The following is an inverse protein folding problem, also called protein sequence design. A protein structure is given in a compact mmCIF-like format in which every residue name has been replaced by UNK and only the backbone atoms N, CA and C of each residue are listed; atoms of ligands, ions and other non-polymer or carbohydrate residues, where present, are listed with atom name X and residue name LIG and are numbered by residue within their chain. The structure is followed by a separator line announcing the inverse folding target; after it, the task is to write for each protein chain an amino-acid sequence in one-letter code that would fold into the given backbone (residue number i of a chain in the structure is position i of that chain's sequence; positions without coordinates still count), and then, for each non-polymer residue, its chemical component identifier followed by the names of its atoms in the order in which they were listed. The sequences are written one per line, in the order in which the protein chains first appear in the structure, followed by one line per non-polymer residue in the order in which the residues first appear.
data_IF_780813565311
#
_entry.id   IF_780813565311
#
_cell.length_a   1.000
_cell.length_b   1.000
_cell.length_c   1.000
_cell.angle_alpha   90.00
_cell.angle_beta   90.00
_cell.angle_gamma   90.00
#
_symmetry.space_group_name_H-M   'P 1'
#
loop_
_entity.id
_entity.type
_entity.pdbx_description
1 polymer ?
#
# COMPACT_ATOMS: atom_id res chain seq x y z
N UNK A 1 -10.52 -14.30 -9.30
CA UNK A 1 -9.96 -13.17 -8.65
C UNK A 1 -8.35 -12.92 -8.86
N UNK A 2 -7.87 -12.30 -9.98
CA UNK A 2 -5.99 -12.52 -9.84
C UNK A 2 -5.64 -11.02 -8.71
N UNK A 3 -5.16 -11.23 -8.00
CA UNK A 3 -4.62 -10.19 -7.09
C UNK A 3 -2.87 -9.70 -7.34
N UNK A 4 -2.90 -8.41 -7.74
CA UNK A 4 -1.21 -8.33 -7.49
C UNK A 4 -0.68 -7.22 -5.90
N UNK A 5 0.48 -7.22 -5.85
CA UNK A 5 0.49 -6.31 -4.37
C UNK A 5 1.44 -4.42 -5.43
N UNK A 6 0.79 -2.98 -4.82
CA UNK A 6 1.31 -2.70 -5.53
C UNK A 6 2.09 -1.50 -3.80
N UNK A 7 3.19 -1.18 -3.76
CA UNK A 7 3.77 -0.25 -2.95
C UNK A 7 4.75 0.67 -3.26
N UNK A 8 4.40 1.98 -2.64
CA UNK A 8 4.45 3.15 -2.81
C UNK A 8 4.80 4.24 -1.95
N UNK A 9 5.96 5.12 -1.49
CA UNK A 9 6.27 6.10 -0.96
C UNK A 9 4.98 7.41 -1.31
N UNK A 10 4.26 7.41 -2.26
CA UNK A 10 3.56 9.17 -2.63
C UNK A 10 1.75 8.13 -2.17
N UNK A 11 2.27 7.20 -1.28
CA UNK A 11 0.90 6.62 -0.67
C UNK A 11 1.36 6.42 0.96
N UNK A 12 2.27 7.12 0.74
CA UNK A 12 2.84 8.09 2.67
C UNK A 12 3.81 6.34 3.09
N UNK A 13 4.95 6.33 2.33
CA UNK A 13 5.94 5.50 3.02
C UNK A 13 7.36 5.78 2.43
N UNK A 14 8.26 5.45 3.26
CA UNK A 14 9.40 5.59 3.25
C UNK A 14 10.70 4.53 2.01
N UNK A 15 10.57 4.10 1.59
CA UNK A 15 11.39 2.90 1.17
C UNK A 15 13.09 3.15 1.31
N UNK A 16 13.82 1.75 1.11
CA UNK A 16 14.88 1.96 1.02
C UNK A 16 15.59 2.67 -0.12
N UNK A 17 16.99 3.22 -0.54
CA UNK A 17 17.21 3.77 -1.35
C UNK A 17 17.80 2.55 -2.34
N UNK A 18 17.06 2.52 -3.52
CA UNK A 18 17.34 1.79 -4.53
C UNK A 18 16.19 0.82 -4.78
N UNK A 19 15.50 0.48 -4.19
CA UNK A 19 14.38 -0.60 -4.11
C UNK A 19 13.24 -0.02 -4.24
N UNK A 20 13.05 0.19 -5.99
CA UNK A 20 11.74 0.33 -7.15
C UNK A 20 11.51 2.04 -7.30
N UNK A 21 11.55 2.14 -7.98
CA UNK A 21 10.81 3.81 -8.16
C UNK A 21 10.16 4.28 -7.75
N UNK A 22 9.55 5.80 -7.32
CA UNK A 22 9.34 6.72 -6.45
C UNK A 22 7.76 6.82 -7.37
N UNK A 23 6.66 6.27 -6.98
CA UNK A 23 5.58 6.29 -7.29
C UNK A 23 4.99 7.15 -6.43
N UNK A 24 4.70 8.16 -7.23
CA UNK A 24 3.35 9.04 -7.16
C UNK A 24 1.75 8.29 -6.97
N UNK A 25 1.24 9.61 -7.10
CA UNK A 25 -0.32 8.97 -7.44
C UNK A 25 -0.73 8.63 -8.75
N UNK A 26 0.39 9.40 -9.71
CA UNK A 26 0.27 9.32 -11.48
C UNK A 26 0.84 8.04 -11.51
N UNK A 27 2.15 7.29 -10.57
CA UNK A 27 2.65 5.79 -11.10
C UNK A 27 1.57 4.43 -10.64
N UNK A 28 0.88 5.52 -9.38
CA UNK A 28 -0.45 4.49 -8.75
C UNK A 28 -1.19 4.04 -9.76
N UNK A 29 -1.45 5.13 -10.29
CA UNK A 29 -2.78 5.16 -11.60
C UNK A 29 -2.66 4.61 -12.17
N UNK A 30 -1.15 4.35 -13.23
CA UNK A 30 -0.22 4.01 -13.87
C UNK A 30 -0.64 2.53 -14.09
N UNK A 31 -0.24 2.28 -12.29
CA UNK A 31 0.06 0.85 -12.22
C UNK A 31 -1.39 0.06 -12.26
N UNK A 32 -2.14 0.59 -11.89
CA UNK A 32 -3.82 0.34 -11.79
C UNK A 32 -3.89 -0.15 -13.28
N UNK A 33 -3.72 0.93 -14.14
CA UNK A 33 -4.24 1.08 -15.13
C UNK A 33 -3.44 -0.64 -16.28
N UNK A 34 -2.04 -0.59 -16.36
CA UNK A 34 -1.34 -1.76 -16.55
C UNK A 34 -2.45 -3.47 -16.24
N UNK A 35 -2.69 -2.97 -14.53
CA UNK A 35 -3.17 -4.29 -14.04
C UNK A 35 -4.10 -4.45 -14.60
N UNK A 36 -5.24 -3.64 -15.26
CA UNK A 36 -6.39 -3.74 -15.47
C UNK A 36 -6.07 -4.28 -17.18
N UNK A 37 -5.43 -3.80 -17.62
CA UNK A 37 -4.78 -4.70 -19.00
C UNK A 37 -4.43 -5.73 -19.31
N UNK A 38 -3.88 -6.02 -18.08
CA UNK A 38 -3.40 -7.74 -17.94
C UNK A 38 -4.44 -8.70 -17.58
N UNK A 39 -5.37 -8.12 -16.81
CA UNK A 39 -6.76 -8.63 -16.32
C UNK A 39 -6.37 -8.91 -15.14
N UNK A 40 -6.08 -8.28 -14.45
CA UNK A 40 -6.16 -8.40 -12.85
C UNK A 40 -7.05 -7.92 -12.68
N UNK A 41 -7.92 -8.17 -10.99
CA UNK A 41 -9.20 -8.40 -10.58
C UNK A 41 -9.14 -6.87 -9.37
N UNK A 42 -8.14 -7.12 -9.12
CA UNK A 42 -7.55 -6.13 -7.64
C UNK A 42 -5.89 -6.18 -7.07
N UNK A 43 -5.85 -5.14 -6.75
CA UNK A 43 -4.63 -5.16 -6.20
C UNK A 43 -4.62 -4.97 -4.21
N UNK A 44 -3.71 -5.69 -3.77
CA UNK A 44 -2.79 -5.14 -2.02
C UNK A 44 -2.18 -3.66 -2.17
N UNK A 45 -2.76 -2.81 -1.33
CA UNK A 45 -1.85 -1.99 -1.05
C UNK A 45 -0.81 -2.03 0.03
N UNK A 46 0.47 -1.70 0.19
CA UNK A 46 1.18 -1.65 1.87
C UNK A 46 1.08 0.12 1.91
N UNK A 47 0.89 0.50 3.28
CA UNK A 47 0.46 1.82 3.85
C UNK A 47 1.29 1.34 5.11
N UNK A 48 2.27 2.83 4.92
CA UNK A 48 3.28 3.04 6.49
C UNK A 48 2.62 3.93 7.54
N UNK A 49 1.68 4.71 6.62
CA UNK A 49 0.92 6.08 7.35
C UNK A 49 -0.34 6.32 7.21
N UNK A 50 -1.61 5.37 7.52
CA UNK A 50 -2.46 5.75 6.96
C UNK A 50 -2.80 7.24 6.97
N UNK A 51 -2.90 8.22 7.80
CA UNK A 51 -3.15 9.52 8.07
C UNK A 51 -2.42 10.39 7.05
N UNK A 52 -1.60 10.07 6.48
CA UNK A 52 -0.53 10.87 5.00
C UNK A 52 -1.68 9.96 3.47
N UNK A 53 -1.82 8.69 3.94
CA UNK A 53 -2.39 8.45 1.78
C UNK A 53 -3.49 9.34 2.02
N UNK A 54 -3.48 9.48 0.67
CA UNK A 54 -4.22 10.08 -0.23
C UNK A 54 -5.51 8.87 -0.27
N UNK A 55 -6.40 8.47 0.46
CA UNK A 55 -7.22 7.14 0.29
C UNK A 55 -8.01 7.82 -0.81
N UNK A 56 -8.90 9.01 -0.62
CA UNK A 56 -9.52 9.31 -1.69
C UNK A 56 -9.65 9.25 -3.05
N UNK A 57 -8.12 9.75 -3.31
CA UNK A 57 -7.89 9.60 -4.81
C UNK A 57 -7.06 8.29 -5.22
N UNK A 58 -6.87 7.37 -4.13
CA UNK A 58 -6.86 5.86 -4.17
C UNK A 58 -7.75 5.36 -4.87
N UNK A 59 -8.99 5.68 -4.33
CA UNK A 59 -10.58 4.90 -4.28
C UNK A 59 -11.16 5.42 -5.67
N UNK A 60 -10.88 6.76 -5.84
CA UNK A 60 -11.27 7.17 -7.49
C UNK A 60 -10.47 6.55 -8.55
N UNK A 61 -9.12 6.29 -7.80
CA UNK A 61 -7.91 5.33 -9.47
C UNK A 61 -8.84 3.98 -9.39
N UNK A 62 -9.09 3.51 -8.27
CA UNK A 62 -9.40 2.48 -8.11
C UNK A 62 -10.65 2.36 -8.85
N UNK A 63 -11.72 2.87 -8.80
CA UNK A 63 -12.74 2.83 -9.30
C UNK A 63 -12.92 2.98 -10.93
N UNK A 64 -12.35 4.21 -11.54
CA UNK A 64 -11.71 4.48 -12.12
C UNK A 64 -10.84 3.18 -13.52
N UNK A 65 -10.39 3.11 -13.12
CA UNK A 65 -9.36 1.97 -13.70
C UNK A 65 -10.65 0.33 -13.36
N UNK A 66 -11.23 -0.15 -12.92
CA UNK A 66 -12.21 -0.79 -12.34
C UNK A 66 -11.59 -2.05 -11.89
N UNK A 67 -9.93 -1.66 -11.02
CA UNK A 67 -10.08 -2.66 -9.80
C UNK A 67 -9.79 -2.57 -8.64
N UNK A 68 -10.03 -3.51 -8.43
CA UNK A 68 -10.55 -3.52 -6.66
C UNK A 68 -9.17 -3.37 -5.79
N UNK A 69 -9.51 -3.02 -4.72
CA UNK A 69 -8.41 -3.01 -3.27
C UNK A 69 -9.06 -3.93 -2.28
N UNK A 70 -8.90 -5.14 -2.77
CA UNK A 70 -9.41 -5.96 -1.34
C UNK A 70 -8.65 -6.35 -0.70
N UNK A 71 -7.12 -6.04 -0.23
CA UNK A 71 -6.33 -5.67 1.11
C UNK A 71 -5.68 -4.67 1.28
N UNK A 72 -5.18 -4.53 2.19
CA UNK A 72 -4.12 -3.85 2.61
C UNK A 72 -3.34 -4.51 3.50
N UNK A 73 -1.93 -4.57 3.36
CA UNK A 73 -0.73 -5.04 3.55
C UNK A 73 0.22 -4.65 4.72
N UNK A 74 0.34 -4.88 5.75
CA UNK A 74 0.56 -3.98 7.28
C UNK A 74 2.00 -4.83 8.10
N UNK A 75 2.50 -5.12 6.52
CA UNK A 75 4.04 -6.19 7.12
C UNK A 75 5.03 -5.34 7.31
N UNK A 76 5.09 -4.56 6.19
CA UNK A 76 6.18 -3.57 6.55
C UNK A 76 6.18 -2.56 7.29
N UNK A 77 5.41 -2.25 8.51
CA UNK A 77 5.49 -1.84 9.83
C UNK A 77 6.10 -2.62 10.69
N UNK A 78 5.70 -3.68 11.09
CA UNK A 78 7.11 -4.92 11.48
C UNK A 78 8.42 -4.93 10.78
N UNK A 79 8.50 -5.05 9.57
CA UNK A 79 9.90 -5.01 8.84
C UNK A 79 10.55 -3.78 9.11
N UNK A 80 9.72 -2.57 8.90
CA UNK A 80 10.67 -0.86 9.21
C UNK A 80 10.86 -0.74 10.77
N UNK A 81 9.35 -0.69 11.31
CA UNK A 81 9.21 0.08 12.46
C UNK A 81 9.20 -0.86 13.44
N UNK A 82 9.18 -2.19 13.69
CA UNK A 82 9.41 -2.99 14.33
C UNK A 82 7.76 -3.19 15.03
N UNK A 83 6.84 -2.82 14.40
CA UNK A 83 5.65 -2.58 15.30
C UNK A 83 5.07 -4.47 15.13
N UNK A 84 5.04 -4.70 16.32
CA UNK A 84 4.56 -5.88 16.38
C UNK A 84 3.52 -6.24 17.39
N UNK A 85 2.46 -6.96 16.64
CA UNK A 85 0.95 -7.18 17.85
C UNK A 85 1.42 -8.40 19.01
N UNK A 86 2.97 -9.20 18.83
CA UNK A 86 3.25 -9.62 19.50
C UNK A 86 4.61 -9.25 20.52
N UNK A 87 4.50 -8.01 20.30
CA UNK A 87 5.86 -7.38 21.35
C UNK A 87 6.06 -7.79 23.11
N UNK A 88 6.95 -8.05 23.33
CA UNK A 88 7.33 -7.87 24.85
C UNK A 88 6.50 -6.43 25.59
N UNK A 89 6.47 -5.04 25.03
CA UNK A 89 6.41 -4.12 25.84
C UNK A 89 4.97 -3.41 25.12
N UNK A 90 3.99 -3.96 25.97
CA UNK A 90 2.61 -3.34 25.77
C UNK A 90 2.51 -2.05 24.98
N UNK A 91 3.37 -1.16 25.71
CA UNK A 91 3.07 0.27 24.76
C UNK A 91 3.20 0.61 23.05
N UNK A 92 4.01 -0.63 22.76
CA UNK A 92 4.63 -1.06 21.80
C UNK A 92 3.21 -2.08 20.82
N UNK A 93 3.33 -2.73 21.43
CA UNK A 93 1.87 -3.89 20.68
C UNK A 93 0.51 -2.11 20.78
N UNK A 94 0.46 -1.71 21.90
CA UNK A 94 -0.73 -0.57 21.23
C UNK A 94 -0.45 0.19 20.02
N UNK A 95 0.49 0.51 19.32
CA UNK A 95 1.43 0.71 18.45
C UNK A 95 0.67 0.69 17.66
N UNK A 96 1.03 -0.94 17.45
CA UNK A 96 0.92 -1.52 16.49
C UNK A 96 -0.93 -2.19 15.81
N UNK A 97 -1.68 -1.63 16.50
CA UNK A 97 -3.15 -1.87 16.64
C UNK A 97 -3.67 -0.10 15.66
#
# INVERSE_FOLDING_TARGET
MKISMVASSGLGYALPRGSLEEVGLKAAERAFRELAEIGYDGVELSIEEPGRTRALELKRISEGCGVEVPAIGTGLLYAYKGLSLSDANESRRRKAV
#
